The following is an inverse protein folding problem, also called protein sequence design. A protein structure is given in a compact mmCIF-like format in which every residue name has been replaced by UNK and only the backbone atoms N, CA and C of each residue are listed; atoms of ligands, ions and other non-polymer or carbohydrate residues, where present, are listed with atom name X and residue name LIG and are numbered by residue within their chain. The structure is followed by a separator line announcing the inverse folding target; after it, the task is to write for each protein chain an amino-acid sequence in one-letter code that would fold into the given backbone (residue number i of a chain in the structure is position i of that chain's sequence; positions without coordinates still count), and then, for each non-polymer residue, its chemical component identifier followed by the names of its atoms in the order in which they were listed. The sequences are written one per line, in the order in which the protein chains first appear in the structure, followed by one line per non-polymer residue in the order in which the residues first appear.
data_IF_883232048513
#
_entry.id   IF_883232048513
#
_cell.length_a   1.000
_cell.length_b   1.000
_cell.length_c   1.000
_cell.angle_alpha   90.00
_cell.angle_beta   90.00
_cell.angle_gamma   90.00
#
_symmetry.space_group_name_H-M   'P 1'
#
loop_
_entity.id
_entity.type
_entity.pdbx_description
1 polymer ?
#
# COMPACT_ATOMS: atom_id res chain seq x y z
N UNK A 1 -26.66 11.88 -4.73
CA UNK A 1 -27.36 10.68 -5.13
C UNK A 1 -28.08 10.44 -3.75
N UNK A 2 -29.43 9.95 -3.67
CA UNK A 2 -30.31 9.28 -2.60
C UNK A 2 -29.14 7.92 -1.76
N UNK A 3 -29.74 7.80 -0.62
CA UNK A 3 -28.66 6.50 0.17
C UNK A 3 -29.66 5.72 -0.77
N UNK A 4 -28.93 4.37 -0.54
CA UNK A 4 -29.51 2.60 -1.30
C UNK A 4 -30.78 2.63 -0.12
N UNK A 5 -29.85 2.63 0.92
CA UNK A 5 -31.08 1.94 2.43
C UNK A 5 -31.11 3.07 3.64
N UNK A 6 -32.43 3.58 4.32
CA UNK A 6 -32.81 4.40 5.55
C UNK A 6 -33.06 5.35 4.60
N UNK A 7 -33.72 6.59 6.01
CA UNK A 7 -34.02 7.72 4.95
C UNK A 7 -33.54 8.47 4.46
N UNK A 8 -34.21 9.37 3.79
CA UNK A 8 -33.27 9.85 3.06
C UNK A 8 -32.88 11.72 3.95
N UNK A 9 -32.77 11.62 5.01
CA UNK A 9 -32.51 12.58 6.00
C UNK A 9 -31.45 12.24 7.14
N UNK A 10 -30.40 13.37 7.04
CA UNK A 10 -29.27 13.53 7.73
C UNK A 10 -29.87 14.04 9.54
N UNK A 11 -29.79 12.63 10.18
CA UNK A 11 -29.84 13.18 11.97
C UNK A 11 -28.31 13.12 12.15
N UNK A 12 -28.28 13.09 13.69
CA UNK A 12 -27.33 13.55 14.37
C UNK A 12 -25.84 12.54 14.57
N UNK A 13 -26.51 11.31 13.86
CA UNK A 13 -25.30 10.15 13.39
C UNK A 13 -24.76 10.28 12.15
N UNK A 14 -24.98 11.32 11.48
CA UNK A 14 -24.55 11.27 9.71
C UNK A 14 -24.97 10.29 9.12
N UNK A 15 -24.47 9.50 7.95
CA UNK A 15 -24.33 8.90 7.56
C UNK A 15 -23.47 7.18 6.96
N UNK A 16 -23.97 6.07 7.46
CA UNK A 16 -23.32 4.51 7.47
C UNK A 16 -23.18 3.98 5.93
N UNK A 17 -21.52 4.20 6.06
CA UNK A 17 -21.75 3.27 3.94
C UNK A 17 -21.56 1.72 4.42
N UNK A 18 -21.87 1.11 4.21
CA UNK A 18 -21.42 -0.33 3.94
C UNK A 18 -20.91 -1.12 3.03
N UNK A 19 -19.99 -1.74 2.33
CA UNK A 19 -19.93 -2.55 1.12
C UNK A 19 -19.12 -3.90 1.68
N UNK A 20 -18.82 -4.53 -0.02
CA UNK A 20 -18.17 -5.18 0.02
C UNK A 20 -16.60 -5.52 -0.70
N UNK A 21 -15.61 -5.44 -0.82
CA UNK A 21 -14.29 -5.92 -1.73
C UNK A 21 -13.23 -6.47 -1.12
N UNK A 22 -12.60 -7.34 -2.56
CA UNK A 22 -11.27 -8.14 -2.12
C UNK A 22 -10.68 -7.22 -0.74
N UNK A 23 -9.67 -8.44 0.08
CA UNK A 23 -8.38 -7.44 0.87
C UNK A 23 -7.80 -6.96 -0.04
N UNK A 24 -7.19 -5.57 0.94
CA UNK A 24 -6.57 -4.97 0.42
C UNK A 24 -4.65 -4.99 1.64
N UNK A 25 -4.22 -4.93 0.49
CA UNK A 25 -2.63 -4.69 1.41
C UNK A 25 -1.96 -3.63 1.04
N UNK A 26 -1.77 -2.74 2.45
CA UNK A 26 -1.43 -1.61 2.45
C UNK A 26 0.43 -2.05 2.67
N UNK A 27 1.21 -0.95 1.80
CA UNK A 27 2.38 -1.73 1.14
C UNK A 27 3.18 -0.31 1.02
N UNK A 28 4.08 0.05 2.24
CA UNK A 28 4.79 1.78 1.85
C UNK A 28 6.44 0.78 1.68
N UNK A 29 6.99 1.51 0.51
CA UNK A 29 8.33 2.19 0.53
C UNK A 29 9.22 3.29 0.34
N UNK A 30 9.47 3.13 1.65
CA UNK A 30 10.47 3.91 1.98
C UNK A 30 12.20 4.49 0.97
N UNK A 31 12.23 5.96 0.83
CA UNK A 31 13.21 6.24 -0.30
C UNK A 31 14.46 6.87 0.41
N UNK A 32 15.49 7.25 0.26
CA UNK A 32 16.21 7.97 0.73
C UNK A 32 16.39 9.76 0.06
N UNK A 33 16.54 10.46 1.28
CA UNK A 33 16.41 11.80 0.85
C UNK A 33 14.99 12.28 1.75
N UNK A 34 15.00 13.97 1.06
CA UNK A 34 13.66 14.38 1.77
C UNK A 34 12.86 15.52 0.09
N UNK A 35 13.18 14.88 -0.42
CA UNK A 35 12.52 14.95 -1.97
C UNK A 35 10.93 14.94 -1.85
N UNK A 36 9.54 15.20 -0.97
CA UNK A 36 8.50 14.88 -1.14
C UNK A 36 8.25 14.99 -2.76
N UNK A 37 8.06 16.23 -3.47
CA UNK A 37 8.01 16.32 -4.68
C UNK A 37 8.20 14.88 -6.09
N UNK A 38 9.07 14.67 -5.26
CA UNK A 38 9.91 13.46 -5.83
C UNK A 38 9.28 12.18 -6.08
N UNK A 39 8.96 12.00 -4.59
CA UNK A 39 7.64 10.77 -4.00
C UNK A 39 6.77 10.55 -4.88
N UNK A 40 5.84 12.26 -4.85
CA UNK A 40 4.87 12.21 -5.14
C UNK A 40 4.68 12.03 -6.59
N UNK A 41 5.43 12.20 -7.61
CA UNK A 41 5.68 11.85 -8.65
C UNK A 41 6.17 10.60 -9.19
N UNK A 42 6.56 9.86 -8.39
CA UNK A 42 7.04 8.25 -8.25
C UNK A 42 4.91 7.73 -7.91
N UNK A 43 4.73 7.98 -7.40
CA UNK A 43 3.66 7.92 -6.41
C UNK A 43 2.45 8.32 -8.04
N UNK A 44 2.48 9.21 -8.38
CA UNK A 44 1.48 8.95 -9.96
C UNK A 44 1.94 8.62 -10.86
N UNK A 45 3.18 8.03 -11.08
CA UNK A 45 4.00 7.01 -12.15
C UNK A 45 3.31 6.28 -11.90
N UNK A 46 3.17 5.33 -10.91
CA UNK A 46 2.89 3.79 -10.45
C UNK A 46 1.02 3.84 -10.09
N UNK A 47 0.40 4.41 -9.54
CA UNK A 47 -1.11 4.11 -9.36
C UNK A 47 -1.51 4.19 -10.92
N UNK A 48 -2.84 3.09 -10.77
CA UNK A 48 -3.43 3.15 -11.54
C UNK A 48 -4.47 4.37 -11.88
N UNK A 49 -4.71 5.47 -11.48
CA UNK A 49 -5.34 6.57 -11.91
C UNK A 49 -4.72 7.58 -12.83
N UNK A 50 -3.57 7.09 -12.73
CA UNK A 50 -2.79 7.57 -13.78
C UNK A 50 -1.91 7.02 -15.02
N UNK A 51 -2.15 5.87 -14.92
CA UNK A 51 -2.31 5.00 -15.98
C UNK A 51 -0.96 4.08 -15.74
N UNK A 52 -0.81 3.41 -14.45
CA UNK A 52 0.70 3.00 -13.74
C UNK A 52 0.01 1.24 -13.51
N UNK A 53 0.43 0.94 -12.78
CA UNK A 53 0.19 -0.47 -12.45
C UNK A 53 -1.91 -0.39 -12.05
N UNK A 54 -2.71 -1.37 -12.58
CA UNK A 54 -3.60 -1.87 -12.47
C UNK A 54 -3.88 -2.29 -10.65
N UNK A 55 -5.16 -1.86 -10.12
CA UNK A 55 -5.26 -2.40 -8.81
C UNK A 55 -3.97 -1.76 -7.79
N UNK A 56 -3.57 -0.72 -8.09
CA UNK A 56 -2.52 0.15 -7.17
C UNK A 56 -3.13 1.52 -7.16
N UNK A 57 -3.45 2.11 -6.10
CA UNK A 57 -3.56 3.14 -5.52
C UNK A 57 -2.07 4.18 -5.07
N UNK A 58 -1.56 4.73 -5.19
CA UNK A 58 -0.34 5.62 -4.74
C UNK A 58 -0.39 6.85 -4.19
N UNK A 59 0.22 7.06 -3.08
CA UNK A 59 0.37 8.69 -2.87
C UNK A 59 1.68 8.76 -1.70
N UNK A 60 2.73 9.57 -2.52
CA UNK A 60 3.92 10.15 -1.74
C UNK A 60 3.81 11.20 -0.96
N UNK A 61 4.77 11.02 0.54
CA UNK A 61 4.82 12.30 1.36
C UNK A 61 6.35 12.07 1.92
N UNK A 62 6.61 13.11 2.72
CA UNK A 62 7.98 13.16 3.52
C UNK A 62 7.64 12.32 5.09
N UNK A 63 8.87 11.52 5.20
CA UNK A 63 8.77 11.01 6.80
C UNK A 63 9.90 11.71 7.71
N UNK A 64 9.86 13.13 8.21
CA UNK A 64 10.61 13.82 8.54
C UNK A 64 11.14 12.93 9.65
N UNK A 65 10.93 12.79 11.01
CA UNK A 65 11.51 11.27 11.29
C UNK A 65 12.78 10.26 11.33
N UNK A 66 12.27 10.26 10.05
CA UNK A 66 13.38 9.07 9.44
C UNK A 66 14.31 9.75 8.15
N UNK A 67 13.82 10.75 7.92
CA UNK A 67 14.70 11.72 6.93
C UNK A 67 14.52 10.91 5.51
N UNK A 68 13.55 10.87 5.37
CA UNK A 68 13.32 9.31 4.34
C UNK A 68 12.02 9.86 3.77
N UNK A 69 11.67 9.79 2.09
CA UNK A 69 10.30 10.15 1.74
C UNK A 69 9.44 8.75 1.54
N UNK A 70 7.94 8.48 1.34
CA UNK A 70 7.98 7.31 1.06
C UNK A 70 6.72 6.77 0.10
N UNK A 71 6.40 5.91 -0.67
CA UNK A 71 5.08 5.56 -1.42
C UNK A 71 4.78 5.05 -0.88
N UNK A 72 3.57 5.52 -0.66
CA UNK A 72 2.72 4.58 0.39
C UNK A 72 1.85 3.98 -0.81
N UNK A 73 1.25 2.59 -0.91
CA UNK A 73 0.43 2.15 -1.93
C UNK A 73 -0.61 0.90 -0.94
N UNK A 74 -1.41 1.18 -1.60
CA UNK A 74 -2.94 0.36 -1.63
C UNK A 74 -2.92 -0.54 -3.01
N UNK A 75 -2.69 -1.52 -2.58
CA UNK A 75 -2.94 -2.99 -3.56
C UNK A 75 -4.46 -3.53 -3.51
N UNK A 76 -5.09 -3.42 -4.38
CA UNK A 76 -6.77 -3.20 -4.04
C UNK A 76 -6.88 -4.70 -4.68
N UNK A 77 -6.02 -5.14 -5.11
CA UNK A 77 -6.12 -6.76 -5.65
C UNK A 77 -4.98 -7.12 -6.13
N UNK A 78 -4.37 -7.74 -5.27
CA UNK A 78 -3.11 -8.22 -5.00
C UNK A 78 -2.69 -9.49 -5.88
N UNK A 79 -3.67 -10.18 -6.50
CA UNK A 79 -4.00 -11.13 -7.45
C UNK A 79 -3.65 -10.44 -9.04
N UNK A 80 -4.06 -9.25 -8.99
CA UNK A 80 -3.71 -8.49 -10.08
C UNK A 80 -2.20 -7.78 -10.31
N UNK A 81 -1.95 -7.78 -9.38
CA UNK A 81 -0.28 -6.64 -8.89
C UNK A 81 0.35 -7.36 -7.64
N UNK A 82 1.38 -7.93 -7.32
CA UNK A 82 1.80 -8.06 -6.45
C UNK A 82 2.60 -7.40 -5.85
N UNK A 83 3.23 -7.81 -4.88
CA UNK A 83 3.99 -6.79 -3.80
C UNK A 83 5.30 -6.76 -4.63
N UNK A 84 5.65 -7.48 -4.96
CA UNK A 84 6.67 -7.46 -5.96
C UNK A 84 7.17 -6.62 -7.13
N UNK A 85 5.79 -6.73 -8.11
CA UNK A 85 5.90 -5.52 -9.12
C UNK A 85 5.32 -4.20 -8.95
N UNK A 86 4.66 -3.56 -7.92
CA UNK A 86 4.65 -2.76 -7.43
C UNK A 86 6.22 -2.09 -6.38
N UNK A 87 6.93 -3.02 -5.94
CA UNK A 87 8.50 -3.38 -5.63
C UNK A 87 8.93 -2.20 -6.72
N UNK A 88 9.41 -3.19 -7.80
CA UNK A 88 10.39 -3.14 -8.92
C UNK A 88 9.92 -2.00 -9.80
N UNK A 89 8.86 -1.59 -9.83
CA UNK A 89 8.31 -0.29 -10.58
C UNK A 89 8.37 1.36 -9.98
N UNK A 90 8.30 0.91 -8.16
CA UNK A 90 8.87 1.87 -7.73
C UNK A 90 10.68 2.39 -7.50
N UNK A 91 10.66 0.93 -7.34
CA UNK A 91 12.52 0.77 -7.86
C UNK A 91 13.33 1.52 -9.00
N UNK A 92 12.76 1.23 -10.07
CA UNK A 92 12.81 1.88 -11.23
C UNK A 92 12.35 3.48 -11.47
N UNK A 93 11.53 4.19 -11.38
CA UNK A 93 10.77 5.23 -10.88
C UNK A 93 11.75 6.24 -9.95
N UNK A 94 12.21 5.21 -8.27
CA UNK A 94 13.07 5.89 -7.39
C UNK A 94 14.95 6.01 -8.18
N UNK A 95 15.63 5.07 -8.60
CA UNK A 95 16.46 4.98 -9.47
C UNK A 95 16.87 6.41 -10.74
N UNK A 96 15.42 6.32 -11.43
CA UNK A 96 15.56 7.28 -12.68
C UNK A 96 15.58 8.56 -11.86
N UNK A 97 15.25 9.06 -10.30
CA UNK A 97 15.70 10.17 -9.71
C UNK A 97 16.61 10.22 -8.80
N UNK A 98 17.59 8.93 -8.88
CA UNK A 98 18.84 9.35 -7.83
C UNK A 98 18.27 8.79 -6.57
N UNK A 99 17.11 8.38 -6.19
CA UNK A 99 16.53 7.71 -4.49
C UNK A 99 16.80 6.36 -4.71
N UNK A 100 17.17 6.24 -3.38
CA UNK A 100 17.49 4.62 -3.33
C UNK A 100 16.27 4.56 -2.95
N UNK A 101 16.40 3.10 -2.46
CA UNK A 101 15.45 2.27 -1.47
C UNK A 101 15.84 1.48 -0.37
N UNK A 102 15.61 1.94 0.74
CA UNK A 102 15.46 1.62 2.37
C UNK A 102 15.32 0.45 2.46
N UNK A 103 13.77 0.66 2.56
CA UNK A 103 13.33 -0.29 3.06
C UNK A 103 11.34 -0.23 2.61
N UNK A 104 11.05 -1.39 2.70
CA UNK A 104 9.29 -1.57 2.76
C UNK A 104 8.96 -1.93 4.19
N UNK A 105 7.43 -1.45 4.47
CA UNK A 105 6.74 -2.09 5.17
C UNK A 105 5.13 -2.53 5.02
N UNK A 106 5.16 -3.91 5.10
CA UNK A 106 3.17 -4.25 5.19
C UNK A 106 2.17 -3.34 6.45
N UNK A 107 1.66 -2.46 6.45
CA UNK A 107 0.52 -1.79 7.46
C UNK A 107 -0.23 -2.72 7.68
N UNK A 108 -0.38 -3.00 9.25
CA UNK A 108 -1.26 -3.75 9.38
C UNK A 108 -1.09 -5.49 8.83
N UNK A 109 -2.37 -6.14 8.83
CA UNK A 109 -2.31 -7.34 8.22
C UNK A 109 -2.34 -7.72 6.68
N UNK A 110 -1.62 -8.50 6.39
CA UNK A 110 -1.52 -9.69 5.21
C UNK A 110 -1.84 -10.80 4.95
N UNK A 111 -2.80 -11.39 3.92
CA UNK A 111 -2.85 -12.50 3.33
C UNK A 111 -1.95 -12.88 3.04
N UNK A 112 -1.52 -14.51 3.55
CA UNK A 112 -0.79 -15.29 3.31
C UNK A 112 -0.32 -15.45 1.51
N UNK A 113 -1.38 -15.52 1.12
CA UNK A 113 -1.27 -15.85 -0.74
C UNK A 113 -0.65 -14.09 -1.02
N UNK A 114 -0.20 -13.20 -0.49
CA UNK A 114 -0.14 -11.68 -0.90
C UNK A 114 1.47 -11.84 -0.82
N UNK A 115 2.25 -12.59 0.11
CA UNK A 115 3.35 -12.79 0.43
C UNK A 115 4.35 -14.12 -0.31
N UNK A 116 4.26 -14.53 -1.33
CA UNK A 116 5.18 -15.67 -1.60
C UNK A 116 6.17 -15.98 -1.58
N UNK A 117 6.74 -17.06 -0.91
CA UNK A 117 8.01 -17.35 -1.05
C UNK A 117 9.28 -16.74 -1.46
N UNK A 118 9.87 -16.12 -0.77
CA UNK A 118 11.48 -15.31 -1.30
C UNK A 118 10.77 -14.16 -2.02
N UNK A 119 9.53 -13.33 -1.50
CA UNK A 119 9.20 -12.09 -1.84
C UNK A 119 9.53 -10.64 -0.81
N UNK A 120 9.37 -11.47 0.67
CA UNK A 120 9.81 -10.36 1.38
C UNK A 120 11.57 -10.31 1.83
N UNK A 121 12.30 -11.22 1.11
CA UNK A 121 13.76 -10.86 1.00
C UNK A 121 13.51 -9.58 0.01
N UNK A 122 13.58 -9.81 -1.15
CA UNK A 122 13.24 -9.21 -2.77
C UNK A 122 13.12 -7.53 -1.81
N UNK A 123 11.50 -7.24 -1.71
CA UNK A 123 10.86 -6.33 -1.47
C UNK A 123 11.88 -5.84 -0.29
N UNK A 124 12.82 -6.27 0.54
CA UNK A 124 13.32 -5.39 1.53
C UNK A 124 12.41 -5.18 2.74
N UNK A 125 11.21 -6.09 2.76
CA UNK A 125 10.72 -5.87 4.11
C UNK A 125 10.98 -5.99 5.74
N UNK A 126 10.81 -4.83 6.41
CA UNK A 126 11.53 -4.71 7.49
C UNK A 126 10.46 -4.52 8.49
N UNK A 127 10.88 -6.00 9.62
CA UNK A 127 9.54 -6.18 10.91
C UNK A 127 8.86 -6.80 10.66
N UNK A 128 8.21 -7.46 9.07
CA UNK A 128 7.63 -8.68 9.38
C UNK A 128 7.46 -9.92 10.02
N UNK A 129 6.36 -10.36 10.70
CA UNK A 129 6.42 -10.70 11.60
C UNK A 129 5.15 -12.13 11.28
N UNK A 130 5.60 -13.13 10.75
CA UNK A 130 4.47 -13.85 9.75
C UNK A 130 3.38 -14.50 10.71
N UNK A 131 4.07 -14.59 12.03
CA UNK A 131 2.99 -14.51 12.93
C UNK A 131 2.03 -14.08 13.70
N UNK A 132 2.38 -12.79 13.17
CA UNK A 132 1.96 -11.31 13.97
C UNK A 132 0.34 -10.71 13.27
N UNK A 133 1.33 -10.77 11.51
CA UNK A 133 0.65 -9.89 10.63
C UNK A 133 0.31 -10.91 9.25
N UNK A 134 -0.25 -12.79 9.43
CA UNK A 134 -0.79 -13.12 8.21
C UNK A 134 -1.94 -13.27 9.01
N UNK A 135 -3.28 -12.84 8.37
CA UNK A 135 -4.63 -12.76 8.62
C UNK A 135 -5.20 -14.17 9.11
N UNK A 136 -4.61 -15.50 8.09
CA UNK A 136 -4.60 -16.60 8.26
C UNK A 136 -4.35 -17.30 9.50
N UNK A 137 -3.31 -16.79 9.89
CA UNK A 137 -2.68 -17.76 11.23
C UNK A 137 -3.27 -16.92 12.17
N UNK A 138 -3.68 -15.45 12.53
CA UNK A 138 -4.26 -15.47 13.64
C UNK A 138 -5.61 -15.72 13.83
N UNK A 139 -6.66 -16.06 12.84
CA UNK A 139 -7.39 -16.53 12.78
C UNK A 139 -7.46 -17.90 13.04
N UNK A 140 -6.58 -19.04 12.91
CA UNK A 140 -6.23 -20.14 13.16
C UNK A 140 -5.82 -20.44 14.88
N UNK A 141 -5.76 -19.12 15.21
CA UNK A 141 -4.69 -19.25 16.79
C UNK A 141 -5.93 -18.79 17.82
N UNK A 142 -6.89 -18.56 17.65
CA UNK A 142 -8.23 -17.89 17.76
C UNK A 142 -9.43 -18.88 18.19
#
# INVERSE_FOLDING_TARGET
RLPDFGPHEIGRAGATAVGARKPLLAFNIYLSGTDEPGAKDIARCVRESSGGLTAVRAIGFAVPERRSVTVSMNLVDFEVTGVRDAFDAVAKEAAARGMEILESEIVGLAPEAALPPGDGEHVRLAGFSPHEQILERLVEAG
#
